data_IF_101158762948
#
_entry.id   IF_101158762948
#
_cell.length_a   1.000
_cell.length_b   1.000
_cell.length_c   1.000
_cell.angle_alpha   90.00
_cell.angle_beta   90.00
_cell.angle_gamma   90.00
#
_symmetry.space_group_name_H-M   'P 1'
#
loop_
_entity.id
_entity.type
_entity.pdbx_description
1 polymer ?
#
# COMPACT_ATOMS: atom_id res chain seq x y z
N UNK A 1 -1.48 -9.48 -30.31
CA UNK A 1 -1.21 -8.66 -29.58
C UNK A 1 -1.10 -8.29 -28.23
N UNK A 2 -2.06 -7.19 -27.82
CA UNK A 2 -2.78 -7.31 -26.81
C UNK A 2 -2.96 -7.81 -25.66
N UNK A 3 -3.57 -9.52 -25.71
CA UNK A 3 -3.86 -10.48 -25.00
C UNK A 3 -2.86 -11.11 -24.41
N UNK A 4 -1.43 -11.28 -24.99
CA UNK A 4 0.08 -11.13 -24.41
C UNK A 4 0.50 -10.33 -23.41
N UNK A 5 0.31 -9.25 -23.80
CA UNK A 5 0.56 -8.00 -22.96
C UNK A 5 -0.20 -8.32 -21.52
N UNK A 6 -1.36 -8.47 -21.66
CA UNK A 6 -2.75 -8.52 -20.67
C UNK A 6 -1.61 -9.80 -19.53
N UNK A 7 -1.38 -10.78 -20.20
CA UNK A 7 -1.12 -12.10 -19.13
C UNK A 7 -0.07 -11.79 -18.58
N UNK A 8 1.25 -11.02 -18.82
CA UNK A 8 2.26 -10.66 -18.04
C UNK A 8 2.20 -9.95 -17.51
N UNK A 9 0.80 -9.00 -17.43
CA UNK A 9 0.45 -8.03 -16.35
C UNK A 9 0.04 -8.60 -15.29
N UNK A 10 -0.76 -9.54 -15.27
CA UNK A 10 -1.32 -10.30 -14.06
C UNK A 10 -0.73 -10.43 -12.79
N UNK A 11 -1.30 -9.98 -11.80
CA UNK A 11 -0.76 -9.81 -10.45
C UNK A 11 -0.35 -11.10 -9.60
N UNK A 12 -1.64 -12.35 -10.48
CA UNK A 12 -1.50 -13.24 -9.38
C UNK A 12 -0.47 -14.37 -9.80
N UNK A 13 0.76 -14.13 -10.92
CA UNK A 13 1.67 -14.71 -10.63
C UNK A 13 3.26 -14.12 -10.31
N UNK A 14 2.95 -12.71 -9.61
CA UNK A 14 4.05 -12.17 -9.38
C UNK A 14 4.85 -12.34 -8.01
N UNK A 15 5.29 -13.21 -7.67
CA UNK A 15 6.23 -13.39 -6.72
C UNK A 15 7.47 -12.51 -6.61
N UNK A 16 7.69 -11.42 -6.09
CA UNK A 16 8.52 -10.96 -6.01
C UNK A 16 9.57 -10.73 -4.32
N UNK A 17 9.89 -11.69 -4.02
CA UNK A 17 10.98 -11.00 -2.80
C UNK A 17 12.37 -10.44 -4.00
N UNK A 18 12.01 -8.89 -3.29
CA UNK A 18 13.35 -7.92 -3.67
C UNK A 18 13.24 -7.23 -2.16
N UNK A 19 14.53 -7.15 -1.45
CA UNK A 19 15.01 -6.34 -0.79
C UNK A 19 15.09 -4.84 -0.55
N UNK A 20 14.52 -3.89 0.24
CA UNK A 20 14.82 -2.50 0.59
C UNK A 20 14.29 -1.73 -0.38
N UNK A 21 13.02 -0.79 1.13
CA UNK A 21 12.23 0.05 0.39
C UNK A 21 10.93 -0.44 -0.63
N UNK A 22 9.90 -0.69 0.19
CA UNK A 22 8.15 -0.40 -0.03
C UNK A 22 7.76 0.87 0.01
N UNK A 23 7.67 1.53 -1.17
CA UNK A 23 6.91 2.63 -1.20
C UNK A 23 5.49 1.59 -1.34
N UNK A 24 4.80 1.73 -0.18
CA UNK A 24 3.11 1.19 -0.76
C UNK A 24 3.01 1.89 -2.96
N UNK A 25 2.82 1.35 -3.26
CA UNK A 25 2.17 1.58 -4.37
C UNK A 25 0.63 0.85 -4.09
N UNK A 26 -0.37 2.23 -4.03
CA UNK A 26 -1.72 1.91 -4.12
C UNK A 26 -1.45 0.46 -4.55
N UNK A 27 -1.60 -1.10 -3.64
CA UNK A 27 -1.62 -2.29 -4.11
C UNK A 27 -3.46 -2.38 -4.41
N UNK A 28 -3.35 -2.03 -6.45
CA UNK A 28 -4.70 -2.83 -6.56
C UNK A 28 -4.41 -4.49 -6.07
N UNK A 29 -5.15 -4.45 -5.19
CA UNK A 29 -5.20 -6.18 -4.88
C UNK A 29 -5.91 -6.64 -5.97
N UNK A 30 -5.20 -7.02 -6.52
CA UNK A 30 -5.06 -8.27 -7.50
C UNK A 30 -4.46 -9.02 -6.44
N UNK A 31 -5.69 -9.55 -5.61
CA UNK A 31 -5.01 -10.67 -4.44
C UNK A 31 -3.99 -11.74 -5.16
N UNK A 32 -3.03 -11.88 -4.43
CA UNK A 32 -2.69 -13.41 -4.68
C UNK A 32 -3.35 -14.53 -3.88
N UNK A 33 -4.41 -14.97 -4.45
CA UNK A 33 -5.74 -15.56 -3.65
C UNK A 33 -4.55 -17.30 -4.64
N UNK A 34 -3.47 -17.67 -3.82
CA UNK A 34 -3.16 -18.96 -3.97
C UNK A 34 -4.52 -20.15 -3.78
N UNK A 35 -5.24 -20.24 -5.14
CA UNK A 35 -5.68 -21.38 -5.25
C UNK A 35 -6.94 -21.30 -6.40
N UNK A 36 -7.27 -22.40 -6.85
CA UNK A 36 -8.32 -22.82 -8.21
C UNK A 36 -9.03 -22.23 -8.67
N UNK A 37 -9.41 -20.95 -7.54
CA UNK A 37 -10.74 -20.50 -7.66
C UNK A 37 -10.74 -18.60 -7.38
N UNK A 38 -9.71 -18.59 -7.81
CA UNK A 38 -9.24 -16.75 -7.40
C UNK A 38 -9.65 -16.11 -8.82
N UNK A 39 -10.66 -14.93 -8.55
CA UNK A 39 -11.22 -14.51 -9.79
C UNK A 39 -10.12 -14.16 -10.79
N UNK A 40 -10.45 -14.54 -11.81
CA UNK A 40 -9.80 -13.83 -13.27
C UNK A 40 -10.60 -12.84 -13.99
N UNK A 41 -10.37 -11.71 -14.06
CA UNK A 41 -10.74 -10.48 -14.37
C UNK A 41 -10.99 -10.54 -15.79
N UNK A 42 -11.83 -10.62 -16.80
CA UNK A 42 -12.35 -10.78 -17.85
C UNK A 42 -12.17 -9.65 -18.64
N UNK A 43 -11.59 -10.02 -20.13
CA UNK A 43 -11.67 -8.72 -21.27
C UNK A 43 -12.72 -8.28 -21.97
N UNK A 44 -13.20 -7.09 -21.77
CA UNK A 44 -14.86 -6.69 -22.24
C UNK A 44 -14.37 -5.96 -23.10
N UNK A 45 -14.45 -6.03 -24.52
CA UNK A 45 -14.70 -5.03 -26.12
C UNK A 45 -15.88 -4.19 -25.52
N UNK A 46 -15.40 -2.70 -25.75
CA UNK A 46 -16.28 -1.88 -25.75
C UNK A 46 -16.29 -0.48 -26.60
N UNK A 47 -17.09 -0.10 -27.15
CA UNK A 47 -16.51 1.60 -27.53
C UNK A 47 -17.77 2.11 -26.81
N UNK A 48 -16.74 3.44 -26.38
CA UNK A 48 -18.14 4.25 -25.34
C UNK A 48 -18.83 5.03 -26.06
N UNK A 49 -18.29 5.73 -27.34
CA UNK A 49 -19.08 6.30 -28.22
C UNK A 49 -20.56 6.36 -28.79
N UNK A 50 -20.49 4.66 -28.93
CA UNK A 50 -21.18 4.22 -29.50
C UNK A 50 -22.39 2.71 -28.91
N UNK A 51 -21.49 3.36 -27.23
CA UNK A 51 -22.52 2.31 -26.60
C UNK A 51 -22.78 0.69 -26.16
N UNK A 52 -21.54 0.48 -26.86
CA UNK A 52 -21.21 -1.04 -27.54
C UNK A 52 -20.10 -1.44 -26.44
N UNK A 53 -20.65 -3.02 -25.84
CA UNK A 53 -20.03 -3.51 -24.87
C UNK A 53 -20.61 -3.02 -24.08
N UNK A 54 -20.92 -1.81 -23.27
CA UNK A 54 -21.40 -1.37 -22.12
C UNK A 54 -22.15 -2.16 -21.25
N UNK A 55 -23.65 -2.74 -21.79
CA UNK A 55 -24.14 -4.08 -21.01
C UNK A 55 -23.33 -4.93 -20.26
N UNK A 56 -22.81 -5.58 -21.52
CA UNK A 56 -21.86 -6.86 -20.85
C UNK A 56 -20.96 -6.03 -19.58
N UNK A 57 -19.96 -4.92 -19.62
CA UNK A 57 -19.31 -4.61 -18.64
C UNK A 57 -19.84 -4.47 -17.26
N UNK A 58 -21.32 -3.84 -17.69
CA UNK A 58 -22.04 -3.90 -16.17
C UNK A 58 -22.28 -5.17 -15.83
N UNK A 59 -22.94 -6.46 -16.82
CA UNK A 59 -22.70 -7.88 -15.94
C UNK A 59 -21.74 -8.04 -15.14
N UNK A 60 -20.33 -8.06 -16.03
CA UNK A 60 -19.10 -8.46 -15.53
C UNK A 60 -18.85 -7.53 -14.14
N UNK A 61 -18.93 -6.67 -14.03
CA UNK A 61 -18.56 -5.41 -12.19
C UNK A 61 -19.69 -6.19 -11.63
N UNK A 62 -21.29 -6.34 -12.12
CA UNK A 62 -22.27 -7.33 -11.04
C UNK A 62 -21.64 -8.50 -10.66
N UNK A 63 -20.92 -9.69 -11.09
CA UNK A 63 -20.20 -10.91 -11.19
C UNK A 63 -19.36 -11.04 -10.32
N UNK A 64 -18.32 -9.76 -10.56
CA UNK A 64 -17.43 -9.41 -9.30
C UNK A 64 -17.62 -8.95 -8.56
N UNK A 65 -18.79 -8.30 -8.16
CA UNK A 65 -19.17 -7.69 -6.64
C UNK A 65 -19.84 -8.71 -6.17
N UNK A 66 -20.45 -9.71 -6.75
CA UNK A 66 -20.87 -11.00 -6.21
C UNK A 66 -19.85 -12.06 -5.59
N UNK A 67 -18.63 -12.27 -6.56
CA UNK A 67 -17.59 -12.23 -5.84
C UNK A 67 -16.85 -12.21 -4.87
N UNK A 68 -16.62 -11.41 -4.57
CA UNK A 68 -15.63 -10.15 -3.90
C UNK A 68 -16.57 -10.62 -2.09
N UNK A 69 -18.14 -10.35 -2.50
CA UNK A 69 -19.06 -10.46 -1.18
C UNK A 69 -18.76 -11.99 -0.82
N UNK A 70 -18.74 -13.16 -1.63
CA UNK A 70 -19.14 -14.33 -1.41
C UNK A 70 -17.63 -14.87 -0.81
N UNK A 71 -16.50 -14.31 -1.30
CA UNK A 71 -14.84 -14.68 -0.92
C UNK A 71 -14.71 -13.78 -0.13
N UNK A 72 -15.62 -12.80 0.74
CA UNK A 72 -14.77 -12.06 2.23
C UNK A 72 -13.69 -11.35 1.38
N UNK A 73 -13.50 -10.72 -0.36
CA UNK A 73 -12.63 -10.23 -0.74
C UNK A 73 -13.00 -8.36 -0.19
N UNK A 74 -14.75 -8.21 -0.04
CA UNK A 74 -14.46 -6.45 0.63
C UNK A 74 -14.11 -5.99 2.15
N UNK A 75 -14.33 -7.33 2.52
CA UNK A 75 -13.94 -7.16 4.22
C UNK A 75 -12.24 -7.02 4.00
N UNK A 76 -11.77 -8.27 3.59
CA UNK A 76 -9.94 -7.59 3.61
C UNK A 76 -9.53 -6.94 2.60
N UNK A 77 -10.29 -6.17 2.11
CA UNK A 77 -9.77 -4.57 1.63
C UNK A 77 -9.83 -3.61 2.01
N UNK A 78 -11.26 -3.66 2.94
CA UNK A 78 -11.46 -2.85 3.91
C UNK A 78 -11.02 -2.64 5.29
N UNK A 79 -10.27 -4.28 5.44
CA UNK A 79 -9.54 -4.26 6.49
C UNK A 79 -7.42 -3.66 6.35
N UNK A 80 -7.26 -3.80 4.93
CA UNK A 80 -6.26 -3.50 5.04
C UNK A 80 -6.65 -1.86 4.36
N UNK A 81 -7.40 -1.22 4.08
CA UNK A 81 -7.30 0.00 3.49
C UNK A 81 -7.17 0.66 5.05
N UNK A 82 -8.21 0.38 6.12
CA UNK A 82 -8.67 0.74 7.17
C UNK A 82 -7.04 0.66 8.62
N UNK A 83 -6.70 -0.56 7.94
CA UNK A 83 -4.73 -0.52 8.52
C UNK A 83 -4.20 0.61 8.03
N UNK A 84 -4.05 0.52 6.76
CA UNK A 84 -2.81 1.92 6.06
C UNK A 84 -3.65 2.97 6.65
N UNK A 85 -4.56 3.31 6.86
CA UNK A 85 -4.94 4.63 7.29
C UNK A 85 -4.77 5.00 8.58
N UNK A 86 -5.10 4.01 9.48
CA UNK A 86 -4.73 3.88 11.07
C UNK A 86 -2.99 4.19 11.18
N UNK A 87 -2.36 3.39 10.05
CA UNK A 87 -0.59 3.39 10.40
C UNK A 87 -0.11 4.86 10.20
N UNK A 88 -0.37 5.44 8.81
CA UNK A 88 -0.73 6.81 8.62
C UNK A 88 -0.35 7.53 9.28
N UNK A 89 -1.92 7.57 10.06
CA UNK A 89 -2.58 8.59 11.24
C UNK A 89 -1.64 8.56 12.75
N UNK A 90 -1.28 7.23 12.91
CA UNK A 90 -0.05 6.79 13.85
C UNK A 90 1.26 8.05 13.56
N UNK A 91 1.34 7.24 12.47
CA UNK A 91 2.47 7.75 12.36
C UNK A 91 3.04 9.16 12.56
N UNK A 92 1.82 10.01 11.70
CA UNK A 92 1.81 11.60 11.81
C UNK A 92 1.68 11.85 13.04
N UNK A 93 0.52 10.99 13.61
CA UNK A 93 0.63 11.56 15.18
C UNK A 93 1.46 11.81 16.36
N UNK A 94 2.71 10.81 16.15
CA UNK A 94 3.53 10.19 16.96
C UNK A 94 4.69 11.14 16.40
N UNK A 95 5.04 11.48 15.39
CA UNK A 95 5.55 12.57 15.20
C UNK A 95 5.51 14.05 14.93
N UNK A 96 4.45 14.30 15.16
CA UNK A 96 3.97 15.42 15.75
C UNK A 96 3.99 16.20 17.30
N UNK A 97 3.95 14.75 17.69
CA UNK A 97 3.97 15.23 19.18
C UNK A 97 5.89 14.81 19.70
N UNK A 98 6.23 13.95 18.90
CA UNK A 98 7.59 13.97 18.99
C UNK A 98 8.64 15.38 18.53
N UNK A 99 7.93 15.65 17.73
CA UNK A 99 8.82 17.24 17.36
C UNK A 99 8.15 18.74 18.03
N UNK A 100 7.22 18.34 18.64
CA UNK A 100 6.49 19.72 19.58
C UNK A 100 7.18 19.33 21.76
N UNK A 101 7.94 17.64 21.40
CA UNK A 101 8.39 17.87 23.05
C UNK A 101 9.68 17.31 22.95
N UNK A 102 10.43 17.96 21.94
CA UNK A 102 11.90 17.86 21.51
C UNK A 102 12.45 19.60 21.56
N UNK A 103 13.17 19.87 22.43
CA UNK A 103 13.71 21.10 22.22
C UNK A 103 14.60 21.01 20.67
N UNK A 104 14.35 22.34 19.93
CA UNK A 104 14.77 22.59 18.67
C UNK A 104 16.96 22.61 18.54
N UNK A 105 17.50 22.94 20.01
CA UNK A 105 18.74 23.03 20.33
C UNK A 105 19.18 21.27 20.24
N UNK A 106 18.28 20.20 21.29
CA UNK A 106 18.58 19.08 21.27
C UNK A 106 18.72 18.29 20.13
N UNK A 107 17.88 19.01 18.67
CA UNK A 107 17.66 18.40 17.96
C UNK A 107 18.70 18.77 16.86
N UNK A 108 19.47 20.06 16.87
CA UNK A 108 20.79 20.36 16.03
C UNK A 108 21.93 19.80 16.70
N UNK A 109 21.76 20.05 18.09
CA UNK A 109 23.32 19.29 18.46
C UNK A 109 23.42 17.59 18.10
N UNK A 110 22.45 16.92 17.99
CA UNK A 110 22.40 15.50 17.98
C UNK A 110 22.77 15.39 16.30
N UNK A 111 21.62 16.40 14.87
CA UNK A 111 21.79 16.29 13.81
C UNK A 111 23.63 16.91 13.68
N UNK A 112 24.60 17.62 14.13
CA UNK A 112 26.06 18.16 13.83
C UNK A 112 26.13 16.74 14.13
N UNK A 113 26.45 16.05 15.42
CA UNK A 113 26.77 14.98 15.27
C UNK A 113 26.44 13.63 14.90
N UNK A 114 25.67 13.58 14.02
CA UNK A 114 25.40 13.10 12.91
C UNK A 114 26.21 13.39 11.75
N UNK A 115 25.94 14.44 11.40
CA UNK A 115 26.41 14.99 9.76
C UNK A 115 28.02 14.92 10.16
N UNK A 116 29.26 15.03 11.34
CA UNK A 116 30.39 14.71 11.82
C UNK A 116 30.41 13.39 11.51
N UNK A 117 29.69 12.54 11.57
CA UNK A 117 29.93 10.73 12.02
C UNK A 117 30.62 10.47 13.21
N UNK A 118 30.19 11.17 14.12
CA UNK A 118 30.47 11.04 15.89
C UNK A 118 29.44 10.09 16.12
N UNK A 119 28.20 10.04 15.53
CA UNK A 119 27.28 9.12 15.77
C UNK A 119 26.63 8.70 14.48
N UNK A 120 26.33 7.33 14.98
CA UNK A 120 25.12 6.35 13.36
C UNK A 120 23.87 6.95 13.58
N UNK A 121 23.35 6.98 12.66
CA UNK A 121 21.86 6.85 12.50
C UNK A 121 20.90 6.66 13.60
N UNK A 122 20.97 4.78 13.80
CA UNK A 122 20.52 4.16 14.80
C UNK A 122 20.86 5.39 16.24
N UNK A 123 22.11 5.57 16.80
CA UNK A 123 22.63 6.30 18.06
C UNK A 123 21.67 7.05 18.15
N UNK A 124 21.78 8.51 16.47
CA UNK A 124 20.66 9.67 16.82
C UNK A 124 19.66 9.13 17.34
N UNK A 125 19.06 8.09 16.40
CA UNK A 125 17.38 7.88 16.68
C UNK A 125 17.21 7.50 18.59
N UNK A 126 18.16 6.55 19.02
CA UNK A 126 18.05 6.86 20.49
C UNK A 126 17.99 7.85 21.39
N UNK A 127 18.87 8.70 20.81
CA UNK A 127 19.01 9.82 21.92
C UNK A 127 17.55 10.78 21.43
N UNK A 128 17.33 10.82 20.26
CA UNK A 128 16.12 11.85 20.14
C UNK A 128 14.55 11.43 20.82
N UNK A 129 15.08 9.85 21.09
CA UNK A 129 13.49 9.32 21.61
C UNK A 129 13.54 9.04 23.15
N UNK A 130 14.92 8.73 23.73
CA UNK A 130 14.87 8.12 24.99
C UNK A 130 14.86 9.76 26.55
N UNK A 131 14.55 10.54 25.89
CA UNK A 131 13.32 11.83 26.53
C UNK A 131 12.02 12.08 26.18
N UNK A 132 11.49 11.82 25.55
CA UNK A 132 9.58 11.57 25.05
C UNK A 132 9.12 10.54 25.74
N UNK A 133 8.13 10.88 26.45
CA UNK A 133 7.28 10.23 27.18
C UNK A 133 6.05 9.93 25.79
N UNK A 134 6.40 8.83 25.02
CA UNK A 134 5.40 9.06 24.23
C UNK A 134 4.14 8.62 24.64
#
# INVERSE_FOLDING_TARGET
>A
ALRGMLELANPSQRSVQHRAQIVPLPQTPALLEEGNNAWEPPIVQTIATDGEGIPQLVEKIAEHQTYLKDSGGLIRQERLRLKTELEDLLQATLVARWSESISHEKYQFTLQKLVTREISPQQAVQILIDGVNV
#
